data_IF_898205174677
#
_entry.id   IF_898205174677
#
_cell.length_a   1.000
_cell.length_b   1.000
_cell.length_c   1.000
_cell.angle_alpha   90.00
_cell.angle_beta   90.00
_cell.angle_gamma   90.00
#
_symmetry.space_group_name_H-M   'P 1'
#
loop_
_entity.id
_entity.type
_entity.pdbx_description
1 polymer ?
#
# COMPACT_ATOMS: atom_id res chain seq x y z
N UNK A 1 8.36 5.32 -2.30
CA UNK A 1 8.40 6.95 -1.60
C UNK A 1 9.26 6.92 -1.09
N UNK A 2 9.95 8.09 -1.50
CA UNK A 2 11.24 9.10 -1.04
C UNK A 2 11.74 9.26 0.51
N UNK A 3 9.98 8.75 1.13
CA UNK A 3 10.58 8.80 2.77
C UNK A 3 10.67 7.26 2.77
N UNK A 4 11.43 6.37 2.49
CA UNK A 4 12.24 5.08 2.62
C UNK A 4 13.39 4.96 1.85
N UNK A 5 14.24 5.39 2.56
CA UNK A 5 15.71 5.95 2.22
C UNK A 5 16.53 4.44 1.64
N UNK A 6 16.21 3.06 2.32
CA UNK A 6 16.59 1.74 2.10
C UNK A 6 16.65 1.51 0.73
N UNK A 7 15.32 1.82 0.29
CA UNK A 7 15.02 1.87 -1.56
C UNK A 7 15.93 2.46 -2.42
N UNK A 8 16.19 3.82 -2.03
CA UNK A 8 16.78 4.59 -2.96
C UNK A 8 18.51 4.35 -2.98
N UNK A 9 18.97 4.21 -1.50
CA UNK A 9 19.96 3.31 -1.29
C UNK A 9 20.71 2.56 -2.52
N UNK A 10 19.62 1.31 -2.01
CA UNK A 10 19.52 0.11 -3.43
C UNK A 10 19.38 1.32 -4.77
N UNK A 11 18.80 1.51 -4.94
CA UNK A 11 18.93 2.11 -6.56
C UNK A 11 20.18 3.02 -6.87
N UNK A 12 20.82 3.54 -5.87
CA UNK A 12 21.72 4.12 -5.94
C UNK A 12 23.31 3.01 -6.01
N UNK A 13 23.46 2.49 -5.29
CA UNK A 13 24.40 1.20 -5.09
C UNK A 13 24.04 0.34 -6.67
N UNK A 14 22.44 0.43 -7.22
CA UNK A 14 22.62 -0.41 -8.56
C UNK A 14 23.10 0.75 -9.73
N UNK A 15 23.11 1.68 -9.38
CA UNK A 15 23.23 3.14 -10.22
C UNK A 15 22.27 2.96 -11.31
N UNK A 16 21.50 2.90 -10.86
CA UNK A 16 19.77 3.47 -11.47
C UNK A 16 18.72 4.26 -10.83
N UNK A 17 18.50 5.26 -11.90
CA UNK A 17 17.88 6.68 -11.41
C UNK A 17 16.60 6.82 -11.36
N UNK A 18 16.34 6.89 -9.79
CA UNK A 18 14.42 6.90 -9.82
C UNK A 18 13.89 8.09 -10.46
N UNK A 19 12.73 7.62 -10.78
CA UNK A 19 11.88 8.57 -12.04
C UNK A 19 10.58 8.84 -10.74
N UNK A 20 10.75 10.18 -10.18
CA UNK A 20 9.69 10.77 -9.06
C UNK A 20 8.38 11.06 -10.15
N UNK A 21 7.19 10.64 -9.50
CA UNK A 21 6.01 11.26 -9.57
C UNK A 21 5.81 13.10 -9.91
N UNK A 22 4.98 13.55 -10.79
CA UNK A 22 4.58 14.83 -11.14
C UNK A 22 3.58 14.99 -10.08
N UNK A 23 3.38 16.31 -9.42
CA UNK A 23 2.69 16.97 -9.03
C UNK A 23 0.97 16.98 -9.06
N UNK A 24 0.75 16.61 -9.85
CA UNK A 24 -0.37 16.12 -10.47
C UNK A 24 -0.90 14.48 -9.57
N UNK A 25 0.01 13.86 -9.48
CA UNK A 25 -0.52 12.74 -8.89
C UNK A 25 -1.03 12.98 -7.17
N UNK A 26 -0.61 14.12 -6.49
CA UNK A 26 -1.08 14.33 -5.34
C UNK A 26 -2.63 14.14 -5.22
N UNK A 27 -3.10 14.86 -6.86
CA UNK A 27 -4.68 14.66 -6.41
C UNK A 27 -5.22 13.55 -6.91
N UNK A 28 -6.29 13.09 -6.12
CA UNK A 28 -7.15 11.47 -5.58
C UNK A 28 -8.52 11.73 -5.88
N UNK A 29 -8.71 10.73 -7.13
CA UNK A 29 -10.33 10.93 -6.63
C UNK A 29 -11.29 9.60 -6.16
N UNK A 30 -12.22 9.84 -5.75
CA UNK A 30 -13.16 8.47 -5.25
C UNK A 30 -14.06 8.29 -6.15
N UNK A 31 -14.88 7.70 -7.03
CA UNK A 31 -16.00 7.99 -8.19
C UNK A 31 -16.98 7.22 -7.18
N UNK A 32 -18.08 8.18 -6.69
CA UNK A 32 -19.37 8.41 -5.79
C UNK A 32 -20.34 8.77 -6.19
N UNK A 33 -21.90 8.05 -6.14
CA UNK A 33 -22.76 8.36 -6.86
C UNK A 33 -22.85 9.02 -8.30
N UNK A 34 -22.02 8.17 -8.84
CA UNK A 34 -21.72 8.67 -11.05
C UNK A 34 -20.96 10.04 -10.92
N UNK A 35 -20.12 10.05 -10.19
CA UNK A 35 -19.43 10.83 -9.88
C UNK A 35 -17.77 11.15 -10.01
N UNK A 36 -16.80 11.61 -10.18
CA UNK A 36 -15.38 11.61 -9.80
C UNK A 36 -15.17 12.70 -8.54
N UNK A 37 -15.24 12.44 -7.40
CA UNK A 37 -15.01 13.79 -6.20
C UNK A 37 -13.57 13.45 -5.91
N UNK A 38 -12.55 14.84 -5.92
CA UNK A 38 -11.81 14.89 -5.61
C UNK A 38 -11.90 14.98 -3.74
N UNK A 39 -10.63 14.33 -3.75
CA UNK A 39 -10.20 13.92 -2.09
C UNK A 39 -9.77 14.87 -1.35
N UNK A 40 -10.16 15.38 -0.28
CA UNK A 40 -9.98 16.24 0.32
C UNK A 40 -8.32 16.55 0.45
N UNK A 41 -7.63 17.22 0.88
CA UNK A 41 -6.04 17.33 1.19
C UNK A 41 -5.78 18.07 2.44
N UNK A 42 -7.06 18.83 2.98
CA UNK A 42 -7.21 19.74 4.32
C UNK A 42 -7.97 19.86 4.82
N UNK A 43 -7.80 20.27 6.24
CA UNK A 43 -9.34 20.47 6.96
C UNK A 43 -10.47 21.42 6.31
N UNK A 44 -10.33 22.54 5.34
CA UNK A 44 -10.59 23.32 5.07
C UNK A 44 -11.56 22.69 3.73
N UNK A 45 -10.66 21.54 2.43
CA UNK A 45 -11.15 21.10 1.83
C UNK A 45 -12.06 20.00 2.19
N UNK A 46 -11.78 19.48 3.34
CA UNK A 46 -12.66 18.60 3.60
C UNK A 46 -14.12 19.01 4.53
N UNK A 47 -14.52 20.03 5.09
CA UNK A 47 -15.43 21.01 5.05
C UNK A 47 -16.21 21.11 3.96
N UNK A 48 -15.73 21.45 2.99
CA UNK A 48 -16.29 22.25 1.68
C UNK A 48 -16.48 21.19 0.54
N UNK A 49 -15.87 19.80 0.53
CA UNK A 49 -16.44 18.93 -0.42
C UNK A 49 -17.12 17.68 -0.35
N UNK A 50 -17.91 18.16 -1.42
CA UNK A 50 -19.36 16.90 -1.24
C UNK A 50 -19.13 15.81 -1.33
N UNK A 51 -18.07 15.09 -0.55
CA UNK A 51 -17.96 13.58 -1.18
C UNK A 51 -18.72 12.97 0.23
N UNK A 52 -18.88 13.70 1.02
CA UNK A 52 -19.70 13.23 2.26
C UNK A 52 -20.79 14.46 2.59
N UNK A 53 -22.27 13.76 3.08
CA UNK A 53 -23.25 14.85 3.36
C UNK A 53 -22.45 15.92 4.73
N UNK A 54 -23.52 16.75 5.08
CA UNK A 54 -22.80 17.18 6.15
C UNK A 54 -23.22 16.83 6.88
N UNK A 55 -24.11 15.48 7.34
CA UNK A 55 -24.13 14.81 8.81
C UNK A 55 -23.06 14.21 8.95
N UNK A 56 -22.17 13.43 7.29
CA UNK A 56 -20.82 12.64 7.78
C UNK A 56 -19.60 13.47 8.26
N UNK A 57 -19.83 14.87 7.29
CA UNK A 57 -18.75 15.52 8.67
C UNK A 57 -18.59 16.08 9.75
N UNK A 58 -19.73 16.54 9.98
CA UNK A 58 -20.09 16.76 11.53
C UNK A 58 -19.74 15.60 12.30
N UNK A 59 -20.57 13.98 11.86
CA UNK A 59 -20.24 12.49 12.46
C UNK A 59 -18.20 12.46 12.50
N UNK A 60 -17.53 12.96 11.55
CA UNK A 60 -15.97 12.69 11.13
C UNK A 60 -15.57 13.52 12.32
N UNK A 61 -15.94 14.98 12.74
CA UNK A 61 -15.65 15.85 13.40
C UNK A 61 -16.20 15.58 15.31
N UNK A 62 -17.13 14.84 15.26
CA UNK A 62 -17.37 14.16 16.54
C UNK A 62 -15.86 13.27 17.18
N UNK A 63 -14.97 12.57 15.97
CA UNK A 63 -13.96 11.41 16.12
C UNK A 63 -13.28 12.15 17.27
N UNK A 64 -12.84 13.64 17.52
CA UNK A 64 -12.58 14.28 18.50
C UNK A 64 -12.68 13.86 19.81
N UNK A 65 -13.86 13.31 20.24
CA UNK A 65 -14.74 13.27 21.46
C UNK A 65 -15.19 11.42 21.33
N UNK A 66 -14.82 10.98 20.29
CA UNK A 66 -15.31 9.37 20.10
C UNK A 66 -14.55 8.76 21.36
N UNK A 67 -15.04 7.26 22.49
CA UNK A 67 -14.18 7.02 22.44
C UNK A 67 -13.48 5.79 22.55
N UNK A 68 -12.39 5.57 22.91
CA UNK A 68 -11.27 4.54 22.90
C UNK A 68 -11.90 3.07 22.65
N UNK A 69 -11.43 2.34 21.59
CA UNK A 69 -11.90 1.09 21.71
C UNK A 69 -11.21 0.41 22.59
N UNK A 70 -11.69 -0.64 22.99
CA UNK A 70 -11.46 -1.60 24.26
C UNK A 70 -10.81 -3.11 24.00
N UNK A 71 -10.87 -3.59 22.65
CA UNK A 71 -10.31 -4.34 21.67
C UNK A 71 -8.53 -4.33 21.72
N UNK A 72 -8.28 -5.66 21.90
CA UNK A 72 -6.67 -5.53 21.46
C UNK A 72 -6.58 -5.07 19.94
N UNK A 73 -7.22 -5.70 19.11
CA UNK A 73 -7.54 -5.86 17.85
C UNK A 73 -8.78 -5.82 17.42
N UNK A 74 -9.10 -4.63 16.23
CA UNK A 74 -10.27 -4.60 15.89
C UNK A 74 -10.20 -4.58 14.69
N UNK A 75 -11.44 -4.75 13.60
CA UNK A 75 -11.08 -4.50 12.07
C UNK A 75 -10.83 -3.55 12.11
N UNK A 76 -10.45 -2.95 10.38
CA UNK A 76 -10.76 -1.46 9.85
C UNK A 76 -11.76 -0.98 9.54
N UNK A 77 -12.78 -1.83 9.63
CA UNK A 77 -13.94 -1.55 9.12
C UNK A 77 -14.82 -0.63 10.50
N UNK A 78 -14.95 -1.75 11.90
CA UNK A 78 -15.56 -1.56 12.80
C UNK A 78 -14.39 -0.12 13.49
N UNK A 79 -13.19 -0.70 13.51
CA UNK A 79 -12.95 1.00 13.85
C UNK A 79 -13.22 2.33 13.27
N UNK A 80 -13.16 2.13 11.57
CA UNK A 80 -13.49 3.53 11.12
C UNK A 80 -14.92 3.71 11.24
N UNK A 81 -16.32 3.13 11.32
CA UNK A 81 -17.45 3.22 11.73
C UNK A 81 -17.41 3.82 12.81
N UNK A 82 -16.77 2.97 14.55
CA UNK A 82 -17.01 3.44 15.55
C UNK A 82 -16.24 4.74 15.68
N UNK A 83 -15.00 5.00 14.75
CA UNK A 83 -14.50 6.52 15.30
C UNK A 83 -14.76 7.56 13.62
N UNK A 84 -14.92 7.33 13.02
CA UNK A 84 -15.78 8.20 11.71
C UNK A 84 -16.58 8.47 11.40
N UNK A 85 -17.58 7.44 11.60
CA UNK A 85 -18.87 7.23 10.71
C UNK A 85 -19.52 6.03 9.61
N UNK A 86 -20.24 5.65 9.69
CA UNK A 86 -20.32 4.74 8.33
C UNK A 86 -19.85 5.42 7.04
N UNK A 87 -20.54 6.53 6.91
CA UNK A 87 -20.34 7.31 5.61
C UNK A 87 -19.15 7.11 4.99
N UNK A 88 -18.29 7.93 6.14
CA UNK A 88 -17.02 8.13 6.45
C UNK A 88 -16.02 6.56 5.62
N UNK A 89 -16.71 5.83 6.36
CA UNK A 89 -15.80 3.97 6.10
C UNK A 89 -16.12 3.80 4.84
N UNK A 90 -17.33 3.97 4.69
CA UNK A 90 -17.61 3.73 3.03
C UNK A 90 -17.01 4.39 1.75
N UNK A 91 -16.55 5.57 1.77
CA UNK A 91 -16.71 6.58 0.92
C UNK A 91 -15.05 6.60 0.55
N UNK A 92 -14.54 6.96 1.99
CA UNK A 92 -13.07 7.15 2.11
C UNK A 92 -12.04 6.18 2.78
N UNK A 93 -12.28 5.10 3.77
CA UNK A 93 -11.54 4.05 4.25
C UNK A 93 -11.66 2.78 3.43
N UNK A 94 -13.11 2.47 3.18
CA UNK A 94 -13.53 1.08 2.32
C UNK A 94 -12.36 1.29 0.83
N UNK A 95 -12.39 2.65 0.12
CA UNK A 95 -11.33 2.45 -0.91
C UNK A 95 -10.10 1.92 -1.02
N UNK A 96 -9.88 3.60 -0.33
CA UNK A 96 -8.33 3.31 0.28
C UNK A 96 -7.81 2.04 0.95
N UNK A 97 -8.88 0.78 1.76
CA UNK A 97 -7.89 -0.06 1.79
C UNK A 97 -7.79 -1.09 0.79
N UNK A 98 -9.28 -0.99 0.10
CA UNK A 98 -9.28 -2.16 -1.07
C UNK A 98 -8.27 -1.71 -2.17
N UNK A 99 -7.90 -0.58 -2.42
CA UNK A 99 -7.11 0.27 -3.49
C UNK A 99 -5.30 -0.07 -3.01
N UNK A 100 -4.91 -0.63 -1.40
CA UNK A 100 -3.80 -0.25 -1.04
C UNK A 100 -3.42 -1.87 -0.85
N UNK A 101 -4.30 -2.79 -0.35
CA UNK A 101 -4.30 -4.14 0.27
C UNK A 101 -4.87 -5.06 -1.07
N UNK A 102 -5.85 -4.63 -1.71
CA UNK A 102 -6.87 -5.55 -2.49
C UNK A 102 -7.80 -6.14 -1.40
N UNK A 103 -8.01 -6.02 0.18
CA UNK A 103 -8.40 -6.64 1.00
C UNK A 103 -9.70 -5.91 1.62
N UNK A 104 -10.51 -7.39 2.06
CA UNK A 104 -11.80 -6.72 3.02
C UNK A 104 -11.37 -5.88 4.15
N UNK A 105 -11.75 -4.85 4.13
CA UNK A 105 -11.37 -4.30 5.66
C UNK A 105 -12.61 -4.89 6.95
N UNK A 106 -13.77 -5.61 6.40
CA UNK A 106 -14.33 -6.29 7.62
C UNK A 106 -13.77 -7.27 8.05
N UNK A 107 -12.58 -8.03 7.67
CA UNK A 107 -11.62 -8.75 8.08
C UNK A 107 -9.91 -8.26 7.99
N UNK A 108 -9.48 -7.02 7.61
CA UNK A 108 -8.27 -6.90 7.86
C UNK A 108 -7.80 -6.04 9.39
N UNK A 109 -7.29 -6.51 10.51
CA UNK A 109 -6.24 -5.71 11.71
C UNK A 109 -6.39 -4.62 11.23
N UNK A 110 -6.69 -4.04 12.17
CA UNK A 110 -6.53 -2.33 12.13
C UNK A 110 -5.02 -2.27 12.73
N UNK A 111 -4.24 -2.95 13.51
CA UNK A 111 -3.33 -2.98 13.86
C UNK A 111 -2.18 -3.53 13.41
N UNK A 112 -2.29 -4.73 12.63
CA UNK A 112 -1.47 -4.93 11.26
C UNK A 112 -1.19 -4.06 10.40
N UNK A 113 -2.21 -3.90 10.10
CA UNK A 113 -2.22 -3.17 8.60
C UNK A 113 -2.10 -1.59 8.74
N UNK A 114 -2.55 -1.15 9.33
CA UNK A 114 -2.44 0.14 9.77
C UNK A 114 -2.03 1.03 11.10
N UNK A 115 -0.54 0.20 11.39
CA UNK A 115 -0.07 0.49 12.81
C UNK A 115 -0.23 1.95 13.16
N UNK A 116 0.63 2.49 12.48
CA UNK A 116 0.21 4.38 13.05
C UNK A 116 -0.97 4.87 13.41
N UNK A 117 -2.02 4.37 12.57
CA UNK A 117 -2.91 4.71 13.35
C UNK A 117 -3.31 4.58 14.15
N UNK A 118 -3.20 2.91 14.57
CA UNK A 118 -4.18 2.30 15.89
C UNK A 118 -3.05 2.94 16.81
N UNK A 119 -1.75 3.17 16.73
CA UNK A 119 -0.88 3.98 17.64
C UNK A 119 -1.75 5.09 18.25
N UNK A 120 -1.61 6.04 17.01
CA UNK A 120 -2.42 7.33 17.34
C UNK A 120 -3.56 7.21 18.05
N UNK A 121 -4.69 6.20 18.27
CA UNK A 121 -5.68 6.36 19.48
C UNK A 121 -5.14 5.98 20.37
N UNK A 122 -4.36 4.82 20.68
CA UNK A 122 -3.69 4.31 21.99
C UNK A 122 -2.64 5.77 22.28
N UNK A 123 -1.87 6.34 21.86
CA UNK A 123 -1.35 7.59 22.40
C UNK A 123 -2.22 8.22 22.52
N UNK A 124 -3.58 9.02 22.20
CA UNK A 124 -3.73 9.92 21.65
C UNK A 124 -5.35 10.06 22.20
N UNK A 125 -5.82 8.70 22.32
CA UNK A 125 -7.32 8.89 22.32
C UNK A 125 -8.08 9.33 20.99
N UNK A 126 -7.41 10.05 19.93
CA UNK A 126 -8.38 10.42 18.64
C UNK A 126 -6.87 10.40 17.91
N UNK A 127 -7.64 10.47 16.58
CA UNK A 127 -6.96 10.46 15.27
C UNK A 127 -6.67 12.10 15.10
N UNK A 128 -7.45 12.56 15.05
CA UNK A 128 -7.42 14.42 14.99
C UNK A 128 -6.47 14.73 16.28
N UNK A 129 -6.86 14.79 17.52
CA UNK A 129 -5.83 14.87 18.34
C UNK A 129 -4.15 14.70 18.50
N UNK A 130 -4.29 13.24 18.05
CA UNK A 130 -2.46 12.47 17.71
C UNK A 130 -2.38 13.69 16.37
N UNK A 131 -2.94 13.88 15.34
CA UNK A 131 -2.45 14.20 14.45
C UNK A 131 -2.03 16.05 14.54
N UNK A 132 -3.01 16.56 15.33
CA UNK A 132 -2.92 17.95 15.86
C UNK A 132 -1.03 17.78 16.80
N UNK A 133 -0.96 17.29 17.19
CA UNK A 133 0.25 17.09 18.58
C UNK A 133 1.27 16.62 17.76
N UNK A 134 1.30 15.31 16.39
CA UNK A 134 2.02 15.24 15.45
C UNK A 134 2.79 16.67 14.71
N UNK A 135 1.80 17.36 14.27
CA UNK A 135 1.99 18.39 13.07
C UNK A 135 2.84 19.27 14.44
N UNK A 136 2.33 20.19 15.66
CA UNK A 136 2.92 20.65 16.19
C UNK A 136 4.27 20.67 16.74
N UNK A 137 4.49 19.01 16.84
CA UNK A 137 5.94 19.04 16.80
C UNK A 137 6.82 18.27 15.57
N UNK A 138 6.18 17.95 14.59
CA UNK A 138 6.68 18.88 13.21
C UNK A 138 7.40 20.17 12.88
N UNK A 139 6.26 20.62 13.00
CA UNK A 139 6.49 22.06 12.97
C UNK A 139 7.92 22.90 14.19
N UNK A 140 8.34 22.35 14.93
CA UNK A 140 8.78 22.54 15.98
C UNK A 140 10.41 22.40 16.04
N UNK A 141 10.12 21.01 15.57
CA UNK A 141 11.60 20.31 14.91
C UNK A 141 12.10 20.46 13.40
N UNK A 142 11.30 21.68 12.67
CA UNK A 142 11.70 21.91 11.38
C UNK A 142 11.59 20.59 10.12
N UNK A 143 10.88 19.43 10.82
CA UNK A 143 10.27 18.91 9.84
C UNK A 143 9.50 18.78 8.89
N UNK A 144 9.12 17.87 8.01
CA UNK A 144 8.13 18.31 6.99
C UNK A 144 6.42 17.80 7.01
N UNK A 145 5.99 18.80 7.00
CA UNK A 145 4.26 18.56 7.40
C UNK A 145 4.36 17.06 7.50
N UNK A 146 3.36 16.53 8.05
CA UNK A 146 2.71 14.82 8.69
C UNK A 146 1.50 15.11 8.21
N UNK A 147 0.85 14.68 6.67
CA UNK A 147 -0.31 14.35 6.31
C UNK A 147 -1.18 13.07 6.98
N UNK A 148 -1.82 12.93 6.76
CA UNK A 148 -2.93 12.00 7.15
C UNK A 148 -2.91 10.49 5.53
N UNK A 149 -2.43 11.03 4.42
CA UNK A 149 -1.93 10.31 3.26
C UNK A 149 -0.84 9.61 3.70
N UNK A 150 -0.15 8.99 2.26
CA UNK A 150 1.24 8.41 2.45
C UNK A 150 1.88 9.46 2.33
N UNK A 151 3.05 10.21 3.01
CA UNK A 151 3.40 11.13 2.51
C UNK A 151 4.75 11.07 2.05
N UNK A 152 5.44 11.40 1.20
CA UNK A 152 6.72 11.52 0.24
C UNK A 152 6.09 11.60 -1.44
N UNK A 153 6.91 11.51 -2.40
CA UNK A 153 6.67 11.17 -3.81
C UNK A 153 6.84 10.08 -4.03
N UNK A 154 6.60 9.53 -5.02
CA UNK A 154 6.06 7.94 -5.42
C UNK A 154 7.67 8.49 -6.06
N UNK A 155 8.06 7.05 -6.44
CA UNK A 155 9.21 7.02 -7.01
C UNK A 155 9.40 5.35 -7.89
N UNK A 156 9.69 5.33 -9.14
CA UNK A 156 9.78 4.36 -10.07
C UNK A 156 10.86 4.68 -11.25
N UNK A 157 10.88 3.73 -11.88
CA UNK A 157 11.78 3.85 -12.82
C UNK A 157 11.36 4.04 -14.13
N UNK A 158 12.46 4.80 -15.19
CA UNK A 158 12.19 4.71 -16.67
C UNK A 158 11.45 3.62 -17.31
N UNK A 159 12.02 2.55 -17.08
CA UNK A 159 11.23 1.59 -17.78
C UNK A 159 10.25 0.43 -16.54
N UNK A 160 10.10 1.21 -15.72
CA UNK A 160 9.11 0.64 -14.91
C UNK A 160 10.33 -0.04 -13.29
N UNK A 161 9.46 -0.57 -12.42
CA UNK A 161 10.07 -1.84 -11.14
C UNK A 161 10.79 -2.86 -11.43
N UNK A 162 10.67 -3.31 -12.91
CA UNK A 162 11.61 -4.39 -13.28
C UNK A 162 13.31 -3.96 -13.56
N UNK A 163 13.41 -2.85 -13.90
CA UNK A 163 14.93 -1.93 -13.98
C UNK A 163 15.84 -2.31 -12.17
N UNK A 164 15.05 -2.81 -11.47
CA UNK A 164 15.48 -2.76 -10.20
C UNK A 164 15.63 -4.68 -10.01
N UNK A 165 14.74 -4.77 -10.52
CA UNK A 165 14.99 -6.27 -10.54
C UNK A 165 16.45 -6.71 -11.53
N UNK A 166 16.23 -6.81 -12.91
CA UNK A 166 17.22 -7.09 -13.89
C UNK A 166 18.37 -6.04 -13.46
N UNK A 167 18.82 -5.40 -13.09
CA UNK A 167 19.65 -4.38 -12.25
C UNK A 167 20.58 -5.12 -11.51
N UNK A 168 19.56 -5.26 -10.49
CA UNK A 168 19.70 -6.62 -8.93
C UNK A 168 20.32 -8.27 -9.63
N UNK A 169 19.70 -8.88 -10.69
CA UNK A 169 20.28 -9.96 -11.16
C UNK A 169 21.36 -9.86 -12.06
N UNK A 170 21.72 -8.43 -12.80
CA UNK A 170 23.13 -8.18 -12.91
C UNK A 170 24.18 -7.99 -11.90
N UNK A 171 23.71 -7.34 -11.24
CA UNK A 171 24.89 -7.39 -9.55
C UNK A 171 25.08 -8.67 -9.08
N UNK A 172 24.57 -9.57 -8.94
CA UNK A 172 24.01 -11.13 -8.24
C UNK A 172 25.15 -12.16 -9.05
N UNK A 173 24.97 -11.66 -10.46
CA UNK A 173 25.44 -12.88 -11.33
C UNK A 173 25.08 -13.99 -11.08
N UNK A 174 26.41 -14.88 -10.50
CA UNK A 174 26.17 -16.50 -10.66
C UNK A 174 25.92 -16.58 -9.58
N UNK A 175 26.20 -15.78 -8.55
CA UNK A 175 25.16 -16.01 -6.94
C UNK A 175 23.81 -15.92 -6.65
N UNK A 176 23.15 -15.64 -8.52
CA UNK A 176 21.64 -15.57 -8.57
C UNK A 176 21.62 -17.34 -9.03
N UNK A 177 20.39 -18.14 -8.80
CA UNK A 177 20.50 -19.04 -9.27
C UNK A 177 19.04 -19.01 -9.47
N UNK A 178 18.05 -19.19 -10.60
CA UNK A 178 17.16 -18.62 -11.09
C UNK A 178 16.38 -20.12 -11.54
N UNK A 179 15.21 -20.15 -11.38
CA UNK A 179 14.75 -21.56 -11.87
C UNK A 179 15.03 -22.74 -11.12
N UNK A 180 15.10 -22.90 -9.91
CA UNK A 180 15.23 -23.83 -8.51
C UNK A 180 14.88 -23.16 -8.25
N UNK A 181 13.27 -24.47 -7.58
CA UNK A 181 12.60 -24.18 -7.00
C UNK A 181 12.72 -25.34 -5.62
N UNK A 182 12.46 -24.30 -4.19
CA UNK A 182 12.82 -24.95 -3.28
C UNK A 182 11.78 -25.20 -2.96
N UNK A 183 11.67 -26.73 -2.59
CA UNK A 183 10.29 -27.64 -1.89
C UNK A 183 10.59 -27.98 -0.36
N UNK A 184 11.73 -28.31 0.30
CA UNK A 184 12.12 -28.28 1.17
C UNK A 184 12.99 -28.07 2.19
N UNK A 185 13.74 -27.84 2.98
CA UNK A 185 14.26 -27.36 4.39
C UNK A 185 14.47 -28.00 5.54
N UNK A 186 15.52 -28.53 5.70
CA UNK A 186 15.82 -29.60 6.86
C UNK A 186 17.04 -28.92 7.77
N UNK A 187 17.10 -28.92 8.91
CA UNK A 187 17.86 -28.73 9.87
C UNK A 187 18.66 -29.64 10.22
N UNK A 188 20.35 -29.23 9.86
CA UNK A 188 21.21 -30.00 10.25
C UNK A 188 22.33 -29.81 11.67
N UNK A 189 23.44 -30.55 11.82
CA UNK A 189 23.62 -29.99 13.14
C UNK A 189 24.59 -28.64 13.26
N UNK A 190 24.81 -28.50 12.20
CA UNK A 190 25.39 -26.64 11.66
C UNK A 190 24.59 -26.20 10.23
N UNK A 191 23.43 -25.95 10.77
CA UNK A 191 23.08 -24.92 9.62
C UNK A 191 21.48 -25.62 8.64
N UNK A 192 21.31 -25.88 7.77
CA UNK A 192 20.11 -26.34 6.89
C UNK A 192 20.76 -27.20 5.84
N UNK A 193 19.98 -28.05 5.46
CA UNK A 193 20.09 -28.60 4.08
C UNK A 193 18.69 -27.89 3.43
N UNK A 194 18.62 -27.47 2.17
CA UNK A 194 17.59 -26.80 1.34
C UNK A 194 17.71 -27.96 -0.03
N UNK A 195 16.53 -28.35 -0.07
CA UNK A 195 16.48 -29.54 -0.94
C UNK A 195 15.32 -28.20 -2.20
N UNK A 196 15.76 -28.65 -3.27
CA UNK A 196 15.44 -27.95 -4.92
C UNK A 196 14.49 -29.34 -5.41
N UNK A 197 13.60 -28.93 -6.28
CA UNK A 197 12.74 -29.65 -7.16
C UNK A 197 13.38 -30.53 -8.29
N UNK A 198 14.66 -30.19 -8.45
CA UNK A 198 15.62 -30.71 -9.58
C UNK A 198 16.58 -32.24 -8.83
N UNK A 199 16.28 -32.38 -7.50
CA UNK A 199 16.67 -33.45 -6.98
C UNK A 199 18.18 -32.76 -6.00
N UNK A 200 18.81 -31.32 -6.25
CA UNK A 200 19.92 -30.83 -5.37
C UNK A 200 20.14 -30.75 -4.45
N UNK A 201 20.73 -30.50 -3.53
CA UNK A 201 20.70 -30.46 -2.09
C UNK A 201 21.98 -29.28 -1.99
N UNK A 202 21.11 -28.03 -1.26
CA UNK A 202 22.14 -27.08 -1.09
C UNK A 202 22.13 -26.78 0.72
N UNK A 203 23.19 -27.10 1.00
CA UNK A 203 23.88 -26.94 2.41
C UNK A 203 24.53 -25.32 2.48
N UNK A 204 23.48 -24.90 3.77
CA UNK A 204 24.06 -23.43 4.17
C UNK A 204 23.99 -23.24 5.78
N UNK A 205 24.55 -22.40 6.44
CA UNK A 205 24.66 -22.25 8.17
C UNK A 205 23.70 -21.15 8.13
N UNK A 206 23.05 -20.23 7.01
CA UNK A 206 21.88 -19.42 7.60
C UNK A 206 21.42 -19.72 6.19
N UNK A 207 20.00 -19.65 6.56
CA UNK A 207 18.73 -19.38 5.66
C UNK A 207 18.15 -18.37 6.00
N UNK A 208 17.83 -17.59 5.24
CA UNK A 208 16.63 -16.69 4.81
C UNK A 208 15.55 -17.09 3.79
N UNK A 209 14.48 -16.94 4.81
CA UNK A 209 13.12 -17.62 3.15
C UNK A 209 12.34 -15.72 3.30
N UNK A 210 12.37 -15.24 1.73
CA UNK A 210 11.52 -13.96 1.52
C UNK A 210 10.75 -13.96 0.55
N UNK A 211 10.44 -15.36 0.41
CA UNK A 211 8.99 -15.92 -0.45
C UNK A 211 7.70 -15.42 0.06
N UNK A 212 6.56 -15.31 -0.64
CA UNK A 212 5.51 -15.41 -0.07
C UNK A 212 5.11 -16.20 1.30
N UNK A 213 4.09 -15.78 2.31
CA UNK A 213 4.02 -16.49 3.38
C UNK A 213 3.14 -18.28 2.78
N UNK A 214 2.36 -18.04 2.12
CA UNK A 214 2.29 -19.36 1.68
C UNK A 214 2.97 -20.41 1.03
N UNK A 215 4.15 -19.97 0.43
CA UNK A 215 5.19 -20.58 -0.06
C UNK A 215 6.07 -20.80 0.99
N UNK A 216 6.23 -20.28 2.03
CA UNK A 216 7.21 -20.65 2.64
C UNK A 216 6.71 -21.33 3.93
N UNK A 217 5.25 -21.40 4.05
CA UNK A 217 4.45 -22.48 5.18
C UNK A 217 5.19 -24.23 4.45
N UNK A 218 4.53 -23.90 2.89
CA UNK A 218 4.92 -25.31 2.45
C UNK A 218 6.68 -25.61 2.70
N UNK A 219 7.36 -24.78 2.66
CA UNK A 219 8.77 -24.90 2.63
C UNK A 219 9.03 -25.72 3.55
N UNK A 220 8.01 -25.15 5.24
CA UNK A 220 9.09 -25.23 6.41
C UNK A 220 7.93 -26.34 7.26
N UNK A 221 7.44 -26.84 6.65
CA UNK A 221 6.03 -27.94 6.88
C UNK A 221 6.85 -28.47 7.53
N UNK A 222 8.17 -29.52 7.34
CA UNK A 222 8.57 -30.42 7.81
C UNK A 222 9.99 -30.08 9.00
N UNK A 223 10.00 -28.89 9.10
CA UNK A 223 10.82 -28.04 10.01
C UNK A 223 10.33 -27.50 10.79
N UNK A 224 9.50 -26.60 10.62
CA UNK A 224 8.49 -26.17 11.67
C UNK A 224 7.20 -26.01 11.66
N UNK A 225 6.16 -26.88 12.19
CA UNK A 225 5.23 -27.17 11.70
C UNK A 225 3.93 -26.12 12.33
N UNK A 226 4.13 -25.48 13.68
CA UNK A 226 3.49 -24.75 14.19
C UNK A 226 3.51 -23.19 13.24
N UNK A 227 5.17 -23.04 12.92
CA UNK A 227 5.47 -21.75 12.06
C UNK A 227 4.08 -22.17 10.65
N UNK A 228 4.74 -22.90 9.91
CA UNK A 228 4.24 -23.65 8.98
C UNK A 228 2.34 -23.51 8.98
N UNK A 229 1.97 -23.74 9.95
CA UNK A 229 0.53 -23.32 10.29
C UNK A 229 0.06 -21.61 9.77
N UNK A 230 0.80 -21.02 10.98
CA UNK A 230 0.56 -19.74 11.50
C UNK A 230 0.85 -18.34 9.80
N UNK A 231 2.00 -19.17 9.16
CA UNK A 231 1.90 -19.20 8.01
C UNK A 231 1.24 -18.84 6.87
N UNK A 232 0.08 -20.14 7.06
CA UNK A 232 -0.99 -20.67 5.80
C UNK A 232 -1.93 -19.30 6.24
N UNK A 233 -1.95 -18.96 7.02
CA UNK A 233 -3.41 -18.30 7.32
C UNK A 233 -3.19 -17.36 7.12
N UNK A 234 -2.06 -16.27 6.35
CA UNK A 234 -1.56 -14.98 6.05
C UNK A 234 -2.08 -15.19 4.46
N UNK A 235 -3.96 -14.02 4.31
CA UNK A 235 -4.46 -14.24 3.25
C UNK A 235 -3.35 -13.09 2.31
N UNK A 236 -3.93 -13.69 0.46
CA UNK A 236 -2.98 -13.33 -0.39
C UNK A 236 -3.97 -13.03 -1.30
N UNK A 237 -5.13 -11.55 -1.37
CA UNK A 237 -5.11 -11.26 -2.38
C UNK A 237 -5.13 -11.29 -4.04
N UNK A 238 -5.85 -11.99 -5.00
CA UNK A 238 -6.03 -12.24 -5.98
C UNK A 238 -6.21 -10.80 -6.95
N UNK A 239 -5.15 -9.91 -7.14
CA UNK A 239 -5.40 -8.79 -8.08
C UNK A 239 -5.06 -8.87 -9.57
N UNK A 240 -5.91 -8.59 -10.76
CA UNK A 240 -5.41 -8.40 -11.79
C UNK A 240 -5.72 -6.91 -12.19
N UNK A 241 -4.45 -6.68 -13.43
CA UNK A 241 -4.37 -5.28 -13.80
C UNK A 241 -4.41 -5.25 -15.35
N UNK A 242 -5.23 -4.54 -15.66
CA UNK A 242 -5.33 -4.27 -17.40
C UNK A 242 -4.26 -2.84 -17.33
N UNK A 243 -3.82 -2.94 -18.60
CA UNK A 243 -3.06 -1.30 -19.00
C UNK A 243 -3.61 -1.38 -20.32
N UNK A 244 -4.10 0.29 -20.72
CA UNK A 244 -5.00 0.79 -21.62
C UNK A 244 -4.04 1.78 -22.08
N UNK A 245 -3.71 1.70 -23.48
CA UNK A 245 -3.18 2.82 -24.06
C UNK A 245 -3.88 3.74 -25.33
N UNK A 246 -4.28 5.13 -25.03
CA UNK A 246 -5.59 5.90 -25.80
C UNK A 246 -4.29 6.83 -26.40
N UNK A 247 -4.79 7.11 -27.48
CA UNK A 247 -4.26 8.24 -28.35
C UNK A 247 -4.99 9.70 -27.28
N UNK A 248 -3.93 10.77 -27.21
CA UNK A 248 -4.31 11.63 -26.16
C UNK A 248 -5.46 12.14 -26.61
N UNK A 249 -5.82 12.43 -28.08
CA UNK A 249 -7.07 13.46 -28.29
C UNK A 249 -8.25 12.52 -28.43
N UNK A 250 -8.47 11.61 -28.09
CA UNK A 250 -9.62 10.38 -27.87
C UNK A 250 -10.04 10.70 -26.62
N UNK A 251 -9.41 11.12 -25.62
CA UNK A 251 -9.81 11.30 -24.29
C UNK A 251 -10.54 12.95 -24.11
N UNK A 252 -11.59 12.95 -23.82
CA UNK A 252 -12.21 14.18 -23.26
C UNK A 252 -11.87 15.22 -22.56
N UNK A 253 -11.59 14.55 -21.18
CA UNK A 253 -11.21 14.84 -19.81
C UNK A 253 -9.43 14.82 -19.55
N UNK A 254 -8.82 15.95 -19.04
CA UNK A 254 -7.62 16.23 -18.68
C UNK A 254 -7.81 14.69 -17.59
N UNK A 255 -6.67 14.28 -17.62
CA UNK A 255 -6.41 13.05 -16.68
C UNK A 255 -5.25 13.69 -15.84
N UNK A 256 -5.84 14.82 -14.64
CA UNK A 256 -5.25 15.68 -13.95
C UNK A 256 -5.40 15.29 -12.83
N UNK A 257 -4.34 13.84 -12.27
CA UNK A 257 -4.31 13.09 -11.22
C UNK A 257 -3.45 11.52 -11.02
N UNK A 258 -3.54 11.30 -10.26
CA UNK A 258 -3.14 10.17 -9.34
C UNK A 258 -4.43 8.67 -10.27
N UNK A 259 -5.62 9.17 -10.42
CA UNK A 259 -6.76 8.29 -10.69
C UNK A 259 -7.66 8.09 -9.56
N UNK A 260 -8.40 7.28 -9.63
CA UNK A 260 -9.42 6.98 -8.97
C UNK A 260 -9.98 5.79 -7.96
N UNK A 261 -10.06 5.55 -7.25
CA UNK A 261 -10.69 4.44 -6.62
C UNK A 261 -12.28 4.71 -6.18
N UNK A 262 -12.86 2.81 -6.20
CA UNK A 262 -14.06 2.86 -6.57
C UNK A 262 -14.91 1.85 -5.09
N UNK A 263 -15.36 2.68 -4.31
CA UNK A 263 -15.97 1.94 -3.07
C UNK A 263 -16.93 0.93 -3.49
N UNK A 264 -16.77 -0.26 -2.42
CA UNK A 264 -17.19 -1.42 -2.51
C UNK A 264 -18.89 -0.88 -2.73
N UNK A 265 -19.22 -0.23 -1.82
CA UNK A 265 -21.16 0.40 -2.25
C UNK A 265 -21.54 0.57 -3.50
N UNK A 266 -20.30 0.92 -4.46
CA UNK A 266 -20.81 1.21 -5.84
C UNK A 266 -21.35 0.31 -6.50
N UNK A 267 -20.63 -1.01 -6.30
CA UNK A 267 -21.26 -2.67 -6.94
C UNK A 267 -20.74 -2.80 -8.28
N UNK A 268 -19.27 -1.86 -8.51
CA UNK A 268 -18.41 -2.22 -9.75
C UNK A 268 -17.44 -3.50 -9.60
N UNK A 269 -17.24 -3.73 -10.84
CA UNK A 269 -16.07 -4.80 -10.64
C UNK A 269 -14.61 -4.85 -11.15
N UNK A 270 -14.47 -3.20 -10.96
CA UNK A 270 -12.89 -2.68 -10.57
C UNK A 270 -12.87 -2.08 -9.22
N UNK A 271 -11.69 -2.01 -9.06
CA UNK A 271 -11.55 -1.52 -7.67
C UNK A 271 -10.96 0.00 -7.66
N UNK A 272 -10.58 0.67 -9.41
CA UNK A 272 -10.24 1.54 -9.49
C UNK A 272 -9.70 1.69 -10.96
N UNK A 273 -8.99 3.15 -10.96
CA UNK A 273 -7.93 3.67 -12.40
C UNK A 273 -6.84 4.71 -11.73
N UNK A 274 -5.80 3.87 -12.53
CA UNK A 274 -4.64 4.96 -12.38
C UNK A 274 -4.50 5.39 -13.48
N UNK A 275 -3.92 7.22 -13.96
CA UNK A 275 -4.08 7.61 -15.05
C UNK A 275 -2.21 7.46 -14.99
N UNK A 276 -1.18 6.52 -15.48
CA UNK A 276 -0.05 6.35 -15.30
C UNK A 276 0.72 7.50 -15.69
N UNK A 277 0.50 7.60 -17.02
CA UNK A 277 1.17 9.07 -17.56
C UNK A 277 0.72 10.29 -16.89
N UNK A 278 -0.08 10.54 -16.08
CA UNK A 278 -0.34 12.08 -15.11
C UNK A 278 0.63 11.65 -13.87
N UNK A 279 1.07 10.15 -13.08
CA UNK A 279 1.43 10.02 -12.08
C UNK A 279 3.10 10.42 -12.60
N UNK A 280 3.19 9.65 -13.80
CA UNK A 280 5.01 9.86 -14.46
C UNK A 280 4.78 10.01 -15.81
N UNK A 281 5.16 11.12 -15.71
CA UNK A 281 5.52 11.71 -17.02
C UNK A 281 6.46 10.90 -17.84
N UNK A 282 6.25 10.74 -19.43
CA UNK A 282 7.35 9.75 -20.52
C UNK A 282 6.72 8.61 -19.93
N UNK A 283 5.84 8.13 -19.72
CA UNK A 283 5.07 6.53 -19.26
C UNK A 283 5.10 5.86 -21.15
N UNK A 284 4.47 7.23 -21.39
CA UNK A 284 3.73 6.42 -23.14
C UNK A 284 4.11 7.39 -23.79
N UNK A 285 4.07 6.61 -25.46
CA UNK A 285 4.68 7.38 -26.12
C UNK A 285 3.73 9.08 -26.17
N UNK A 286 4.98 9.80 -27.13
CA UNK A 286 4.07 10.98 -27.89
C UNK A 286 2.74 10.70 -28.10
N UNK A 287 1.99 11.69 -28.01
CA UNK A 287 0.48 11.66 -28.08
C UNK A 287 -0.38 10.78 -27.79
N UNK A 288 0.30 9.52 -26.79
CA UNK A 288 -0.27 9.04 -26.06
C UNK A 288 -0.73 8.86 -24.24
N UNK A 289 -1.45 8.37 -23.99
CA UNK A 289 -1.85 8.38 -22.74
C UNK A 289 -2.03 7.00 -21.90
N UNK A 290 -1.56 6.45 -20.63
CA UNK A 290 -1.95 5.37 -20.05
C UNK A 290 -2.65 5.18 -18.78
#
# INVERSE_FOLDING_TARGET
>A
LDNRPKTLELASKLLINPLRSSDAARKRYVFSDGKLNLLPESPVSFLTSDLLSLYGRLRVMYEFFAPRGRADDETLADFARRRLGKEAYEKLIDPMASGIYAGNPESMSLKSCFPKVFNLEDKYGSLIKGMIKLQREAKKSGKRKVGAGPGGTLTSFHDGMGMMIDSLKGYLKERLRSGSKVVSVERKNKGYAVHLSDGMVVETEILVIASPAYSASEILKNLDRPLSSVLSEIPYPSVSVVCFGYRKERIADKLDGFGFLIPYKERRKILGSLWDSSIFPGRAPDGYVL
#
